data_IF_093119237792
#
_entry.id   IF_093119237792
#
_cell.length_a   1.000
_cell.length_b   1.000
_cell.length_c   1.000
_cell.angle_alpha   90.00
_cell.angle_beta   90.00
_cell.angle_gamma   90.00
#
_symmetry.space_group_name_H-M   'P 1'
#
loop_
_entity.id
_entity.type
_entity.pdbx_description
1 polymer ?
#
# COMPACT_ATOMS: atom_id res chain seq x y z
N UNK A 1 -46.48 39.29 -30.71
CA UNK A 1 -45.20 39.03 -30.40
C UNK A 1 -45.55 38.47 -28.97
N UNK A 2 -43.74 37.74 -28.19
CA UNK A 2 -43.04 37.26 -27.25
C UNK A 2 -43.39 35.89 -27.46
N UNK A 3 -42.57 35.01 -28.01
CA UNK A 3 -42.17 33.70 -28.51
C UNK A 3 -40.75 33.99 -27.47
N UNK A 4 -41.56 32.59 -25.95
CA UNK A 4 -40.50 32.28 -24.85
C UNK A 4 -39.32 31.54 -25.80
N UNK A 5 -38.38 31.88 -25.92
CA UNK A 5 -37.14 30.38 -26.40
C UNK A 5 -37.11 29.43 -25.14
N UNK A 6 -37.15 28.25 -25.72
CA UNK A 6 -36.35 27.15 -24.53
C UNK A 6 -34.91 27.15 -24.19
N UNK A 7 -34.70 27.27 -22.92
CA UNK A 7 -33.28 27.21 -22.91
C UNK A 7 -32.01 25.72 -23.30
N UNK A 8 -31.53 26.09 -23.70
CA UNK A 8 -30.64 25.05 -24.80
C UNK A 8 -29.88 24.81 -23.11
N UNK A 9 -30.20 23.14 -22.99
CA UNK A 9 -29.13 22.44 -22.48
C UNK A 9 -27.90 22.03 -23.22
N UNK A 10 -26.66 22.23 -22.60
CA UNK A 10 -25.10 22.11 -23.32
C UNK A 10 -24.83 20.84 -22.81
N UNK A 11 -25.23 19.93 -23.83
CA UNK A 11 -25.20 18.31 -23.76
C UNK A 11 -23.53 18.58 -23.69
N UNK A 12 -22.66 18.19 -22.42
CA UNK A 12 -21.38 17.89 -22.89
C UNK A 12 -21.07 16.55 -22.52
N UNK A 13 -20.79 16.27 -23.77
CA UNK A 13 -20.50 14.48 -24.18
C UNK A 13 -19.06 14.77 -24.15
N UNK A 14 -18.22 14.46 -22.52
CA UNK A 14 -17.16 13.85 -22.97
C UNK A 14 -16.69 12.43 -23.08
N UNK A 15 -16.48 12.53 -24.84
CA UNK A 15 -15.89 11.47 -24.74
C UNK A 15 -14.32 11.07 -24.78
N UNK A 16 -13.97 10.28 -23.37
CA UNK A 16 -12.55 10.38 -23.34
C UNK A 16 -11.82 8.98 -23.82
N UNK A 17 -11.38 8.93 -25.09
CA UNK A 17 -10.48 7.77 -25.50
C UNK A 17 -9.67 7.42 -24.74
N UNK A 18 -9.53 6.42 -23.89
CA UNK A 18 -8.37 5.86 -23.08
C UNK A 18 -6.84 5.45 -23.32
N UNK A 19 -6.35 6.55 -24.21
CA UNK A 19 -4.25 6.56 -24.15
C UNK A 19 -4.19 6.70 -22.89
N UNK A 20 -4.05 5.52 -22.62
CA UNK A 20 -3.20 5.20 -21.01
C UNK A 20 -1.54 4.80 -21.43
N UNK A 21 -0.81 6.12 -21.84
CA UNK A 21 0.53 6.13 -22.11
C UNK A 21 1.40 7.26 -21.10
N UNK A 22 2.02 6.75 -19.84
CA UNK A 22 2.78 7.57 -19.23
C UNK A 22 2.13 8.23 -18.58
N UNK A 23 2.34 7.82 -16.54
CA UNK A 23 2.16 8.56 -15.41
C UNK A 23 2.92 8.11 -14.56
N UNK A 24 4.07 7.48 -14.31
CA UNK A 24 4.66 6.85 -13.36
C UNK A 24 5.26 7.64 -12.56
N UNK A 25 4.22 8.63 -11.68
CA UNK A 25 4.46 9.25 -10.51
C UNK A 25 4.87 8.49 -9.34
N UNK A 26 6.06 8.08 -9.22
CA UNK A 26 6.78 7.30 -8.32
C UNK A 26 5.82 6.98 -6.64
N UNK A 27 4.87 6.56 -6.42
CA UNK A 27 4.33 6.26 -4.97
C UNK A 27 5.51 4.73 -4.90
N UNK A 28 6.08 4.70 -3.76
CA UNK A 28 7.08 3.80 -3.21
C UNK A 28 6.78 2.49 -3.72
N UNK A 29 6.92 1.57 -3.22
CA UNK A 29 6.96 -0.05 -3.34
C UNK A 29 6.00 0.00 -2.26
N UNK A 30 4.82 -0.71 -2.93
CA UNK A 30 3.83 -1.49 -2.06
C UNK A 30 2.75 -0.34 -1.15
N UNK A 31 1.97 0.40 -1.57
CA UNK A 31 0.72 0.32 -1.15
C UNK A 31 -0.72 0.05 -1.61
N UNK A 32 -1.34 -0.63 -1.11
CA UNK A 32 -2.19 -1.30 -1.85
C UNK A 32 -3.47 -0.03 -2.57
N UNK A 33 -3.63 -0.44 -3.44
CA UNK A 33 -4.42 0.31 -3.93
C UNK A 33 -5.42 0.55 -3.35
N UNK A 34 -6.20 1.26 -2.55
CA UNK A 34 -7.27 1.58 -1.87
C UNK A 34 -8.85 1.02 -2.47
N UNK A 35 -9.94 0.35 -2.13
CA UNK A 35 -10.63 0.10 -2.11
C UNK A 35 -11.59 1.05 -3.61
N UNK A 36 -12.09 0.54 -4.43
CA UNK A 36 -13.13 1.61 -5.63
C UNK A 36 -14.32 2.50 -4.82
N UNK A 37 -14.54 1.87 -3.90
CA UNK A 37 -16.14 2.69 -3.16
C UNK A 37 -15.41 3.29 -2.37
N UNK A 38 -14.35 3.11 -1.51
CA UNK A 38 -14.08 3.69 -0.25
C UNK A 38 -13.36 5.39 -1.17
N UNK A 39 -12.45 5.15 -2.29
CA UNK A 39 -11.72 5.92 -2.97
C UNK A 39 -13.14 7.06 -3.99
N UNK A 40 -14.14 6.40 -4.26
CA UNK A 40 -15.19 7.11 -4.75
C UNK A 40 -15.93 8.18 -3.57
N UNK A 41 -16.43 7.59 -2.05
CA UNK A 41 -16.81 7.86 -1.16
C UNK A 41 -15.99 9.40 -1.08
N UNK A 42 -15.16 9.16 -0.77
CA UNK A 42 -13.57 10.31 -1.11
C UNK A 42 -13.82 11.60 -2.28
N UNK A 43 -13.94 10.98 -3.30
CA UNK A 43 -14.19 12.09 -4.35
C UNK A 43 -15.25 12.44 -4.02
N UNK A 44 -16.70 11.99 -4.34
CA UNK A 44 -17.72 12.39 -4.04
C UNK A 44 -18.09 13.48 -2.68
N UNK A 45 -17.69 13.23 -2.22
CA UNK A 45 -17.40 14.42 -0.88
C UNK A 45 -16.84 15.44 -1.24
N UNK A 46 -15.54 15.38 -1.80
CA UNK A 46 -14.54 16.60 -2.41
C UNK A 46 -15.28 17.57 -3.17
N UNK A 47 -15.72 16.75 -4.27
CA UNK A 47 -16.31 17.22 -5.52
C UNK A 47 -17.66 17.11 -5.85
N UNK A 48 -18.60 16.80 -4.85
CA UNK A 48 -19.88 16.49 -4.62
C UNK A 48 -20.80 15.92 -6.35
N UNK A 49 -20.44 14.64 -6.42
CA UNK A 49 -20.55 14.05 -7.83
C UNK A 49 -22.25 13.84 -7.35
N UNK A 50 -22.61 14.21 -8.59
CA UNK A 50 -24.25 13.46 -8.73
C UNK A 50 -23.54 11.94 -9.28
N UNK A 51 -25.10 11.24 -8.82
CA UNK A 51 -25.34 9.41 -8.79
C UNK A 51 -24.42 9.21 -10.12
N UNK A 52 -24.83 9.90 -11.23
CA UNK A 52 -24.72 9.81 -12.58
C UNK A 52 -22.69 9.23 -12.86
N UNK A 53 -22.41 10.96 -12.23
CA UNK A 53 -21.34 11.09 -12.35
C UNK A 53 -20.23 9.70 -11.38
N UNK A 54 -21.22 9.44 -9.84
CA UNK A 54 -20.60 8.32 -9.13
C UNK A 54 -20.17 6.95 -9.99
N UNK A 55 -21.54 6.95 -10.61
CA UNK A 55 -21.13 5.70 -11.42
C UNK A 55 -20.11 5.19 -12.40
N UNK A 56 -19.96 6.38 -13.36
CA UNK A 56 -18.67 6.62 -13.98
C UNK A 56 -17.62 6.44 -13.73
N UNK A 57 -16.92 7.26 -12.70
CA UNK A 57 -15.97 7.06 -11.61
C UNK A 57 -16.26 6.05 -11.07
N UNK A 58 -16.86 5.11 -10.66
CA UNK A 58 -16.93 3.92 -9.71
C UNK A 58 -15.81 3.16 -10.95
N UNK A 59 -17.26 2.88 -12.54
CA UNK A 59 -16.06 2.15 -13.39
C UNK A 59 -15.05 2.67 -13.57
N UNK A 60 -14.60 3.56 -13.92
CA UNK A 60 -12.86 4.07 -13.86
C UNK A 60 -12.18 3.36 -12.96
N UNK A 61 -12.77 3.00 -11.88
CA UNK A 61 -11.74 3.05 -10.39
C UNK A 61 -11.67 1.91 -10.71
N UNK A 62 -12.55 0.68 -10.90
CA UNK A 62 -12.92 -0.41 -11.19
C UNK A 62 -11.80 -1.52 -12.02
N UNK A 63 -12.36 -0.84 -13.53
CA UNK A 63 -10.96 -0.88 -14.56
C UNK A 63 -9.04 -1.03 -14.22
N UNK A 64 -9.21 0.66 -13.39
CA UNK A 64 -8.05 0.91 -13.20
C UNK A 64 -7.30 -0.23 -12.62
N UNK A 65 -8.04 -0.97 -11.17
CA UNK A 65 -7.77 -1.43 -9.76
C UNK A 65 -7.28 -2.74 -11.04
N UNK A 66 -8.57 -3.35 -11.98
CA UNK A 66 -8.09 -4.61 -12.86
C UNK A 66 -6.91 -4.91 -13.57
N UNK A 67 -6.75 -3.54 -13.99
CA UNK A 67 -5.12 -2.84 -15.38
C UNK A 67 -3.88 -2.88 -14.03
N UNK A 68 -4.21 -2.45 -13.29
CA UNK A 68 -3.25 -2.43 -11.96
C UNK A 68 -2.81 -3.97 -11.41
N UNK A 69 -4.03 -4.39 -11.03
CA UNK A 69 -3.68 -6.11 -10.83
C UNK A 69 -3.66 -6.68 -11.59
N UNK A 70 -3.63 -6.59 -12.84
CA UNK A 70 -2.69 -7.60 -14.24
C UNK A 70 -1.35 -6.87 -14.29
N UNK A 71 -0.94 -5.93 -14.00
CA UNK A 71 0.45 -5.10 -14.46
C UNK A 71 1.24 -5.59 -13.16
N UNK A 72 0.74 -5.63 -11.84
CA UNK A 72 1.48 -6.37 -10.66
C UNK A 72 1.82 -7.74 -11.28
N UNK A 73 1.15 -8.49 -11.43
CA UNK A 73 0.76 -10.14 -11.44
C UNK A 73 2.45 -10.13 -12.99
N UNK A 74 1.94 -9.50 -13.88
CA UNK A 74 3.23 -9.66 -15.10
C UNK A 74 4.60 -9.06 -14.52
N UNK A 75 4.87 -7.66 -14.05
CA UNK A 75 5.93 -7.51 -12.98
C UNK A 75 6.65 -8.57 -12.23
N UNK A 76 5.54 -9.13 -11.24
CA UNK A 76 6.48 -10.46 -10.44
C UNK A 76 6.80 -11.14 -11.14
N UNK A 77 5.82 -11.84 -12.44
CA UNK A 77 6.22 -12.86 -13.34
C UNK A 77 7.59 -12.69 -14.04
N UNK A 78 7.79 -11.41 -14.42
CA UNK A 78 8.96 -10.96 -14.89
C UNK A 78 10.40 -11.29 -13.65
N UNK A 79 9.79 -10.50 -12.86
CA UNK A 79 11.10 -10.96 -11.80
C UNK A 79 11.60 -12.20 -11.31
N UNK A 80 10.07 -12.49 -11.33
CA UNK A 80 10.57 -14.33 -10.77
C UNK A 80 11.46 -15.05 -11.97
N UNK A 81 11.59 -14.52 -13.59
CA UNK A 81 12.33 -15.21 -14.00
C UNK A 81 13.65 -14.81 -13.80
N UNK A 82 13.94 -13.84 -13.53
CA UNK A 82 15.48 -13.08 -13.51
C UNK A 82 16.13 -13.68 -12.14
N UNK A 83 15.38 -13.82 -11.35
CA UNK A 83 15.78 -14.82 -9.86
C UNK A 83 16.83 -15.93 -9.84
N UNK A 84 17.87 -16.00 -9.60
CA UNK A 84 18.34 -17.38 -9.29
C UNK A 84 17.30 -18.60 -8.33
N UNK A 85 17.68 -19.73 -8.13
CA UNK A 85 17.19 -20.84 -7.58
C UNK A 85 17.41 -20.10 -5.59
N UNK A 86 18.77 -19.85 -5.49
CA UNK A 86 18.77 -19.21 -4.35
C UNK A 86 17.96 -18.19 -4.14
N UNK A 87 18.05 -16.99 -4.62
CA UNK A 87 16.99 -15.74 -4.47
C UNK A 87 15.36 -16.27 -4.42
N UNK A 88 15.21 -16.92 -5.19
CA UNK A 88 13.49 -17.44 -4.62
C UNK A 88 13.42 -18.10 -3.76
N UNK A 89 14.52 -18.99 -3.39
CA UNK A 89 14.04 -19.45 -1.55
C UNK A 89 14.38 -18.72 -0.51
N UNK A 90 15.15 -17.41 -0.77
CA UNK A 90 15.39 -16.68 -0.25
C UNK A 90 13.92 -15.50 0.25
N UNK A 91 13.49 -15.62 -1.24
CA UNK A 91 12.17 -14.82 -1.23
C UNK A 91 10.81 -15.64 -0.56
N UNK A 92 11.08 -16.96 -0.91
CA UNK A 92 10.45 -17.70 -0.07
C UNK A 92 9.86 -17.93 1.44
N UNK A 93 11.47 -17.58 1.95
CA UNK A 93 11.65 -17.80 3.03
C UNK A 93 10.86 -16.36 3.54
N UNK A 94 11.39 -15.70 3.41
CA UNK A 94 11.14 -13.91 3.31
C UNK A 94 9.37 -14.05 3.67
N UNK A 95 8.82 -14.45 2.74
CA UNK A 95 7.03 -14.82 2.56
C UNK A 95 6.53 -15.62 3.73
N UNK A 96 7.00 -16.48 4.41
CA UNK A 96 6.86 -17.36 4.90
C UNK A 96 6.97 -16.57 6.93
N UNK A 97 8.53 -15.89 6.60
CA UNK A 97 8.31 -15.10 8.07
C UNK A 97 7.65 -14.18 8.13
N UNK A 98 7.02 -13.69 6.87
CA UNK A 98 5.96 -12.45 7.07
C UNK A 98 4.32 -13.07 7.16
N UNK A 99 4.15 -14.14 6.88
CA UNK A 99 3.01 -14.73 7.52
C UNK A 99 2.90 -15.62 8.83
N UNK A 100 4.08 -15.70 9.31
CA UNK A 100 4.25 -16.41 10.61
C UNK A 100 3.78 -15.07 11.50
N UNK A 101 4.24 -13.81 10.97
CA UNK A 101 4.35 -12.72 12.44
C UNK A 101 3.34 -12.56 11.58
N UNK A 102 2.42 -12.36 10.92
CA UNK A 102 1.13 -11.97 10.73
C UNK A 102 0.00 -12.64 11.48
N UNK A 103 0.37 -13.98 11.45
CA UNK A 103 0.04 -15.32 12.65
C UNK A 103 -0.52 -15.02 13.54
N UNK A 104 0.84 -14.55 14.07
CA UNK A 104 1.34 -14.23 15.56
C UNK A 104 1.02 -13.21 16.23
N UNK A 105 0.43 -12.14 15.59
CA UNK A 105 -0.52 -10.75 15.84
C UNK A 105 -1.58 -11.07 15.81
N UNK A 106 -2.08 -11.40 15.25
CA UNK A 106 -3.29 -12.44 15.09
C UNK A 106 -3.88 -12.86 16.06
N UNK A 107 -2.83 -14.30 16.91
CA UNK A 107 -3.33 -14.95 17.77
C UNK A 107 -3.31 -13.85 18.84
N UNK A 108 -2.07 -12.96 18.89
CA UNK A 108 -2.31 -12.34 20.30
C UNK A 108 -2.98 -11.58 20.87
N UNK A 109 -4.19 -11.16 19.65
CA UNK A 109 -4.81 -10.00 19.64
C UNK A 109 -6.45 -10.82 19.39
N UNK A 110 -6.34 -11.90 19.36
CA UNK A 110 -7.92 -12.54 19.10
C UNK A 110 -7.53 -14.00 20.23
N UNK A 111 -6.54 -13.86 20.49
CA UNK A 111 -6.26 -15.08 21.30
C UNK A 111 -6.56 -16.59 20.52
N UNK A 112 -6.11 -16.74 19.48
CA UNK A 112 -6.93 -18.15 18.50
C UNK A 112 -5.72 -19.43 19.40
N UNK A 113 -7.28 -20.31 19.40
CA UNK A 113 -6.70 -21.46 19.24
C UNK A 113 -5.54 -22.31 18.69
N UNK A 114 -5.01 -23.47 18.80
CA UNK A 114 -4.11 -23.78 17.49
C UNK A 114 -4.54 -24.56 16.68
N UNK A 115 -5.94 -24.59 16.73
CA UNK A 115 -6.81 -25.27 15.45
C UNK A 115 -6.78 -23.83 14.49
N UNK A 116 -7.34 -22.87 15.01
CA UNK A 116 -7.46 -21.70 14.45
C UNK A 116 -6.47 -21.14 13.76
N UNK A 117 -5.56 -20.97 14.70
CA UNK A 117 -4.26 -20.59 14.21
C UNK A 117 -3.72 -21.31 12.94
N UNK A 118 -4.02 -22.61 13.00
CA UNK A 118 -3.51 -23.50 11.30
C UNK A 118 -4.34 -22.99 10.50
N UNK A 119 -5.45 -23.08 10.53
CA UNK A 119 -6.81 -22.63 9.69
C UNK A 119 -6.67 -21.18 8.90
N UNK A 120 -6.29 -20.27 10.00
CA UNK A 120 -5.71 -19.20 10.32
C UNK A 120 -4.42 -18.86 8.57
N UNK A 121 -3.93 -19.52 8.96
CA UNK A 121 -2.22 -19.34 8.26
C UNK A 121 -2.85 -20.12 6.64
N UNK A 122 -3.53 -21.68 6.82
CA UNK A 122 -3.90 -21.74 5.42
C UNK A 122 -4.77 -20.32 4.82
N UNK A 123 -5.38 -19.86 5.40
CA UNK A 123 -6.05 -18.75 4.73
C UNK A 123 -5.38 -17.82 4.12
N UNK A 124 -3.90 -17.51 4.87
CA UNK A 124 -3.26 -16.47 4.28
C UNK A 124 -1.96 -17.02 3.89
N UNK A 125 -1.75 -18.00 3.95
CA UNK A 125 -0.90 -18.54 2.83
C UNK A 125 -1.46 -18.63 1.13
N UNK A 126 -2.93 -19.36 1.19
CA UNK A 126 -3.65 -18.96 -0.48
C UNK A 126 -3.26 -17.69 -0.87
N UNK A 127 -3.69 -16.65 0.28
CA UNK A 127 -3.74 -15.20 -0.33
C UNK A 127 -2.03 -14.92 -1.18
N UNK A 128 -1.42 -15.71 -0.66
CA UNK A 128 0.18 -15.21 -0.96
C UNK A 128 0.33 -16.19 -2.52
N UNK A 129 -0.41 -17.07 -3.11
CA UNK A 129 -0.40 -17.76 -4.03
C UNK A 129 -1.59 -17.23 -4.63
N UNK A 130 -2.86 -16.92 -4.26
CA UNK A 130 -4.31 -16.59 -5.42
C UNK A 130 -4.10 -14.78 -5.03
N UNK A 131 -3.69 -13.59 -5.67
CA UNK A 131 -3.59 -12.63 -5.60
C UNK A 131 -4.88 -11.95 -5.58
N UNK A 132 -5.84 -12.87 -6.92
CA UNK A 132 -6.93 -12.42 -7.19
C UNK A 132 -7.92 -12.22 -5.87
N UNK A 133 -7.77 -13.22 -4.93
CA UNK A 133 -8.44 -13.47 -3.94
C UNK A 133 -9.45 -11.96 -2.74
N UNK A 134 -10.39 -11.27 -3.33
CA UNK A 134 -10.77 -10.18 -2.63
C UNK A 134 -10.51 -10.06 -1.14
N UNK A 135 -10.15 -8.78 -0.60
CA UNK A 135 -9.70 -8.33 0.81
C UNK A 135 -10.72 -9.17 1.68
N UNK A 136 -12.09 -8.63 1.45
CA UNK A 136 -13.25 -8.85 1.74
C UNK A 136 -13.64 -10.37 1.80
N UNK A 137 -13.36 -11.03 0.66
CA UNK A 137 -13.42 -12.80 0.91
C UNK A 137 -12.88 -13.00 1.73
N UNK A 138 -11.66 -12.81 1.52
CA UNK A 138 -10.34 -13.15 2.99
C UNK A 138 -10.43 -12.89 4.31
N UNK A 139 -10.90 -11.43 4.39
CA UNK A 139 -11.60 -11.34 5.48
C UNK A 139 -13.00 -12.17 6.40
N UNK A 140 -13.89 -12.26 4.93
CA UNK A 140 -14.95 -13.25 5.75
C UNK A 140 -14.23 -14.70 5.80
N UNK A 141 -13.61 -15.23 5.51
CA UNK A 141 -13.02 -16.78 5.35
C UNK A 141 -12.12 -16.91 7.10
N UNK A 142 -11.41 -15.73 7.27
CA UNK A 142 -10.97 -15.67 8.70
C UNK A 142 -12.14 -15.40 9.45
N UNK A 143 -13.01 -14.53 9.31
CA UNK A 143 -14.29 -14.57 10.48
C UNK A 143 -14.80 -15.47 10.61
N UNK A 144 -15.10 -16.48 9.66
CA UNK A 144 -16.63 -17.86 9.75
C UNK A 144 -15.08 -19.09 11.01
N UNK A 145 -13.72 -18.63 11.23
CA UNK A 145 -12.76 -19.03 11.87
C UNK A 145 -12.91 -18.71 13.51
N UNK A 146 -13.80 -17.51 13.98
CA UNK A 146 -13.49 -16.86 14.80
C UNK A 146 -14.45 -17.09 15.41
N UNK A 147 -14.67 -17.11 16.81
CA UNK A 147 -16.36 -16.72 18.13
C UNK A 147 -16.62 -15.77 17.80
N UNK A 148 -18.10 -15.48 18.02
CA UNK A 148 -19.02 -14.16 17.89
C UNK A 148 -17.90 -12.74 18.63
N UNK A 149 -17.01 -13.02 19.91
CA UNK A 149 -16.64 -12.17 20.48
C UNK A 149 -15.29 -12.11 19.67
N UNK A 150 -14.32 -12.95 19.41
CA UNK A 150 -13.15 -12.90 18.48
C UNK A 150 -13.61 -11.89 17.31
N UNK A 151 -14.55 -12.14 16.45
CA UNK A 151 -15.08 -11.33 15.00
C UNK A 151 -15.22 -10.28 15.62
N UNK A 152 -15.77 -9.59 16.69
CA UNK A 152 -15.81 -8.01 17.41
C UNK A 152 -14.61 -7.79 17.28
N UNK A 153 -13.63 -8.24 18.16
CA UNK A 153 -12.35 -7.57 18.25
C UNK A 153 -11.97 -7.65 16.48
N UNK A 154 -11.79 -8.32 16.03
CA UNK A 154 -11.39 -8.44 14.37
C UNK A 154 -12.02 -7.53 13.85
N UNK A 155 -13.16 -6.98 13.76
CA UNK A 155 -13.86 -5.34 12.85
C UNK A 155 -13.33 -4.43 13.84
N UNK A 156 -13.17 -4.60 14.98
CA UNK A 156 -12.67 -3.47 16.08
C UNK A 156 -11.47 -2.85 15.26
N UNK A 157 -10.48 -4.02 15.27
CA UNK A 157 -8.97 -3.96 14.15
C UNK A 157 -9.43 -3.19 13.45
N UNK A 158 -9.96 -3.39 12.08
CA UNK A 158 -9.96 -3.31 10.73
C UNK A 158 -10.39 -1.91 10.86
N UNK A 159 -11.32 -1.03 11.16
CA UNK A 159 -11.78 0.22 11.58
C UNK A 159 -10.66 1.08 11.96
N UNK A 160 -9.46 0.13 13.26
CA UNK A 160 -8.60 1.05 13.60
C UNK A 160 -7.50 1.16 12.82
N UNK A 161 -7.08 0.27 12.05
CA UNK A 161 -6.39 0.62 10.65
C UNK A 161 -6.31 1.25 9.36
N UNK A 162 -7.69 1.76 9.23
CA UNK A 162 -7.88 3.06 8.27
C UNK A 162 -7.35 4.61 8.93
N UNK A 163 -6.73 4.60 10.05
CA UNK A 163 -6.76 5.98 11.12
C UNK A 163 -5.45 6.05 10.79
N UNK A 164 -4.23 5.10 10.68
CA UNK A 164 -2.41 5.17 10.53
C UNK A 164 -2.24 5.92 9.25
N UNK A 165 -2.67 6.69 8.37
CA UNK A 165 -2.91 7.22 7.63
C UNK A 165 -2.67 9.33 7.72
N UNK A 166 -2.87 9.27 9.18
CA UNK A 166 -2.89 10.61 9.36
C UNK A 166 -1.54 10.95 10.02
N UNK A 167 -0.48 10.64 9.56
CA UNK A 167 0.42 10.89 10.20
C UNK A 167 1.24 11.39 9.42
N UNK A 168 1.67 12.61 8.59
CA UNK A 168 2.95 12.91 7.99
C UNK A 168 2.71 14.08 7.25
N UNK A 169 1.23 14.61 6.83
CA UNK A 169 1.42 15.85 6.02
C UNK A 169 1.30 16.97 7.10
N UNK A 170 2.38 17.24 7.77
CA UNK A 170 3.25 18.68 7.91
C UNK A 170 3.75 19.22 6.98
N UNK A 171 4.38 20.62 6.67
CA UNK A 171 5.60 20.88 5.93
C UNK A 171 6.42 21.08 7.41
N UNK A 172 7.86 20.52 7.17
CA UNK A 172 8.63 20.84 8.24
C UNK A 172 8.91 22.59 7.51
N UNK A 173 8.11 23.72 9.02
CA UNK A 173 8.41 24.73 8.86
C UNK A 173 10.34 25.03 9.45
N UNK A 174 11.06 24.85 8.68
CA UNK A 174 12.53 25.29 8.71
C UNK A 174 12.13 26.58 8.84
N UNK A 175 12.32 27.29 10.04
CA UNK A 175 12.48 28.74 10.05
C UNK A 175 14.18 29.18 9.74
N UNK A 176 15.05 29.78 9.00
CA UNK A 176 15.90 30.06 8.81
C UNK A 176 16.43 31.45 9.62
N UNK A 177 17.37 31.48 10.16
CA UNK A 177 17.88 32.84 10.85
C UNK A 177 16.74 32.98 12.14
N UNK A 178 17.76 33.56 13.41
CA UNK A 178 19.02 34.57 13.49
C UNK A 178 19.13 34.51 14.91
N UNK A 179 20.17 34.28 14.99
CA UNK A 179 21.67 34.97 16.36
C UNK A 179 22.18 34.32 17.24
N UNK A 180 23.15 34.89 18.25
CA UNK A 180 24.26 35.08 17.54
C UNK A 180 25.85 34.46 18.27
N UNK A 181 26.67 34.16 17.12
CA UNK A 181 27.89 33.73 17.64
C UNK A 181 28.54 34.76 18.84
N UNK A 182 29.20 33.51 20.03
CA UNK A 182 29.97 34.30 20.76
C UNK A 182 30.28 32.62 21.36
N UNK A 183 31.99 32.85 21.21
CA UNK A 183 32.68 32.62 22.25
C UNK A 183 33.22 31.42 23.06
N UNK A 184 34.05 30.76 22.55
CA UNK A 184 35.10 29.76 23.43
C UNK A 184 34.89 28.30 24.07
N UNK A 185 35.86 27.51 23.26
CA UNK A 185 36.56 26.75 23.91
C UNK A 185 37.61 26.51 23.44
N UNK A 186 38.93 26.74 23.24
CA UNK A 186 39.61 26.55 22.93
C UNK A 186 40.55 24.98 23.56
N UNK A 187 40.98 24.09 23.06
CA UNK A 187 41.64 22.68 23.30
C UNK A 187 41.78 21.61 22.20
N UNK A 188 43.37 21.89 21.81
CA UNK A 188 43.76 20.56 20.92
C UNK A 188 43.83 18.90 21.73
N UNK A 189 43.58 18.34 20.93
CA UNK A 189 43.97 16.88 21.34
C UNK A 189 43.93 16.01 20.12
N UNK A 190 45.33 15.40 19.49
CA UNK A 190 45.70 14.12 19.15
C UNK A 190 44.81 13.27 19.01
N UNK A 191 44.91 12.78 18.06
CA UNK A 191 44.10 11.11 18.28
C UNK A 191 44.24 10.58 16.97
N UNK A 192 44.38 9.45 16.11
CA UNK A 192 44.75 8.88 15.14
C UNK A 192 43.88 8.21 14.21
N UNK A 193 43.76 8.54 12.44
CA UNK A 193 42.71 7.83 11.70
C UNK A 193 43.76 6.18 11.44
N UNK A 194 42.57 5.36 11.87
CA UNK A 194 42.76 4.36 11.41
C UNK A 194 41.89 3.16 11.20
N UNK A 195 41.99 3.48 9.49
CA UNK A 195 40.70 2.60 9.05
C UNK A 195 41.27 1.89 7.96
N UNK A 196 41.12 0.28 7.55
CA UNK A 196 41.62 -0.47 6.92
C UNK A 196 41.72 -0.46 5.58
N UNK A 197 43.11 0.32 5.21
CA UNK A 197 43.97 -0.02 4.06
C UNK A 197 43.30 -1.36 3.06
N UNK A 198 42.12 -1.70 2.19
CA UNK A 198 42.02 -2.33 1.49
C UNK A 198 43.17 -2.71 0.19
N UNK A 199 43.96 -3.28 0.20
CA UNK A 199 45.17 -4.13 -0.04
C UNK A 199 44.35 -4.88 -1.55
N UNK A 200 44.20 -4.57 -2.99
CA UNK A 200 43.88 -5.28 -3.93
C UNK A 200 45.28 -5.84 -4.46
N UNK A 201 45.62 -6.89 -3.64
CA UNK A 201 46.51 -7.52 -4.01
C UNK A 201 46.09 -8.64 -5.46
N UNK A 202 46.84 -7.85 -6.34
CA UNK A 202 47.03 -8.44 -7.97
C UNK A 202 48.22 -9.49 -7.74
N UNK A 203 47.76 -10.57 -8.00
CA UNK A 203 48.85 -11.97 -8.44
C UNK A 203 48.67 -13.15 -8.75
N UNK A 204 48.11 -14.07 -9.61
CA UNK A 204 48.99 -14.91 -9.69
C UNK A 204 48.47 -16.91 -9.26
N UNK A 205 48.07 -17.29 -9.95
CA UNK A 205 47.67 -18.67 -11.02
C UNK A 205 47.60 -18.56 -11.95
#
# INVERSE_FOLDING_TARGET
>A
MRLRTPRTLLAIAIGLAAALGTGAAFCGPGGPHGDPDTRLERLTRRLDLTPQQQAQVKTILEEERTAADQLHAQVRQRIQGVLTEEQRAAEAAQQQRGLDRQVERLTGRLRLSPEQVTQVRAILAERLTNPALARTELQGRIAAVLTPEQQQRFAAMESRGDHRGKRGDGPPTGDPADGPQDGRRDGPGDGPADGPEYDNGRDGR
#
